data_IF_989601875659
#
_entry.id   IF_989601875659
#
_cell.length_a   1.000
_cell.length_b   1.000
_cell.length_c   1.000
_cell.angle_alpha   90.00
_cell.angle_beta   90.00
_cell.angle_gamma   90.00
#
_symmetry.space_group_name_H-M   'P 1'
#
loop_
_entity.id
_entity.type
_entity.pdbx_description
1 polymer ?
#
# COMPACT_ATOMS: atom_id res chain seq x y z
N UNK A 1 -24.69 2.12 2.41
CA UNK A 1 -23.88 1.28 1.42
C UNK A 1 -23.36 0.08 2.64
N UNK A 2 -22.55 -1.34 2.00
CA UNK A 2 -22.51 -2.12 2.68
C UNK A 2 -20.64 -1.99 2.82
N UNK A 3 -20.37 -2.36 3.94
CA UNK A 3 -18.92 -1.85 4.19
C UNK A 3 -17.75 -2.17 2.94
N UNK A 4 -18.18 -3.32 2.40
CA UNK A 4 -17.34 -3.89 1.43
C UNK A 4 -17.38 -3.08 0.40
N UNK A 5 -18.61 -2.88 -0.47
CA UNK A 5 -18.79 -1.92 -1.71
C UNK A 5 -18.10 -0.80 -1.14
N UNK A 6 -18.29 -0.06 0.18
CA UNK A 6 -17.16 0.82 0.02
C UNK A 6 -15.79 0.75 0.24
N UNK A 7 -15.23 -0.47 0.77
CA UNK A 7 -13.80 -0.29 0.51
C UNK A 7 -13.08 -0.95 -0.83
N UNK A 8 -14.31 -1.92 -1.78
CA UNK A 8 -13.81 -1.91 -3.07
C UNK A 8 -13.75 -0.42 -3.95
N UNK A 9 -14.89 0.46 -3.85
CA UNK A 9 -14.96 1.72 -4.47
C UNK A 9 -13.56 2.16 -4.42
N UNK A 10 -13.10 2.42 -3.06
CA UNK A 10 -11.78 3.06 -2.36
C UNK A 10 -11.19 2.53 -2.78
N UNK A 11 -10.66 0.92 -3.29
CA UNK A 11 -9.55 0.24 -3.80
C UNK A 11 -9.35 0.43 -5.74
N UNK A 12 -10.67 0.98 -5.94
CA UNK A 12 -10.93 0.98 -7.45
C UNK A 12 -10.68 2.45 -7.70
N UNK A 13 -11.10 3.54 -6.80
CA UNK A 13 -10.64 5.03 -7.39
C UNK A 13 -9.33 4.96 -7.13
N UNK A 14 -7.80 4.73 -6.28
CA UNK A 14 -6.73 4.28 -5.98
C UNK A 14 -6.21 4.08 -7.20
N UNK A 15 -6.57 2.52 -7.45
CA UNK A 15 -6.08 2.13 -8.84
C UNK A 15 -5.93 3.24 -9.90
N UNK A 16 -7.15 4.37 -10.15
CA UNK A 16 -6.77 4.79 -11.50
C UNK A 16 -5.87 6.29 -10.92
N UNK A 17 -6.59 7.05 -9.17
CA UNK A 17 -6.30 8.73 -9.05
C UNK A 17 -4.65 8.46 -8.66
N UNK A 18 -4.09 7.23 -7.81
CA UNK A 18 -2.72 7.09 -7.96
C UNK A 18 -1.88 7.37 -8.80
N UNK A 19 -1.65 6.29 -9.56
CA UNK A 19 -0.92 6.51 -10.99
C UNK A 19 -1.41 7.80 -11.39
N UNK A 20 -2.13 8.35 -11.77
CA UNK A 20 -2.39 9.67 -12.46
C UNK A 20 -1.38 10.87 -11.56
N UNK A 21 -1.34 10.68 -10.27
CA UNK A 21 -0.94 11.65 -9.25
C UNK A 21 0.90 11.19 -9.59
N UNK A 22 1.63 9.64 -10.04
CA UNK A 22 2.76 9.34 -9.42
C UNK A 22 3.14 10.33 -10.80
N UNK A 23 2.30 10.21 -12.01
CA UNK A 23 2.44 10.39 -13.38
C UNK A 23 2.90 12.31 -13.67
N UNK A 24 2.33 13.07 -12.39
CA UNK A 24 2.94 14.12 -11.96
C UNK A 24 4.38 14.35 -11.55
N UNK A 25 4.80 13.57 -10.91
CA UNK A 25 6.51 13.34 -10.64
C UNK A 25 6.96 13.76 -11.68
N UNK A 26 8.23 14.54 -11.70
CA UNK A 26 9.05 14.44 -12.85
C UNK A 26 10.10 13.58 -12.44
N UNK A 27 10.46 13.22 -13.25
CA UNK A 27 11.28 11.84 -13.11
C UNK A 27 12.82 12.09 -12.30
N UNK A 28 13.11 13.31 -12.03
CA UNK A 28 14.86 13.85 -11.84
C UNK A 28 14.26 13.76 -10.50
N UNK A 29 13.16 14.12 -9.86
CA UNK A 29 12.54 13.72 -8.73
C UNK A 29 13.10 12.19 -7.73
N UNK A 30 12.50 11.73 -8.53
CA UNK A 30 12.70 10.42 -7.69
C UNK A 30 14.03 9.69 -6.69
N UNK A 31 15.05 10.77 -7.12
CA UNK A 31 16.05 10.56 -5.98
C UNK A 31 16.36 11.93 -4.85
N UNK A 32 15.07 12.35 -4.64
CA UNK A 32 15.07 13.69 -4.28
C UNK A 32 14.72 13.44 -2.41
N UNK A 33 15.47 13.92 -1.37
CA UNK A 33 15.05 13.81 -0.23
C UNK A 33 14.87 15.59 0.45
N UNK A 34 13.83 15.39 0.74
CA UNK A 34 13.25 16.56 1.53
C UNK A 34 14.06 17.11 2.75
N UNK A 35 14.61 16.22 3.13
CA UNK A 35 16.07 16.76 4.38
C UNK A 35 16.79 15.34 4.77
N UNK A 36 18.36 15.47 5.45
CA UNK A 36 18.89 14.82 5.23
C UNK A 36 18.14 13.55 6.51
N UNK A 37 18.90 12.61 5.89
CA UNK A 37 18.80 11.05 6.62
C UNK A 37 16.96 10.49 6.23
N UNK A 38 16.17 10.95 5.48
CA UNK A 38 14.57 10.86 5.21
C UNK A 38 14.74 10.34 3.57
N UNK A 39 13.83 9.64 3.29
CA UNK A 39 13.77 8.30 1.87
C UNK A 39 13.83 9.41 1.14
N UNK A 40 14.23 8.62 0.27
CA UNK A 40 14.32 9.35 -1.23
C UNK A 40 12.50 9.13 -1.96
N UNK A 41 11.85 10.36 -2.62
CA UNK A 41 10.56 9.78 -3.36
C UNK A 41 10.93 8.40 -3.94
N UNK A 42 11.78 7.88 -4.39
CA UNK A 42 11.35 6.45 -5.09
C UNK A 42 11.23 5.69 -4.01
N UNK A 43 12.22 6.07 -2.82
CA UNK A 43 12.03 4.46 -1.69
C UNK A 43 10.76 5.01 -0.69
N UNK A 44 10.15 5.69 -0.51
CA UNK A 44 9.02 6.18 -0.35
C UNK A 44 7.90 5.07 -1.29
N UNK A 45 7.99 5.66 -2.53
CA UNK A 45 7.19 4.33 -3.48
C UNK A 45 7.14 3.02 -3.39
N UNK A 46 9.03 2.38 -3.08
CA UNK A 46 8.86 1.18 -2.45
C UNK A 46 8.42 0.70 -1.21
N UNK A 47 8.38 1.46 -0.80
CA UNK A 47 7.45 1.54 0.71
C UNK A 47 6.01 1.29 0.68
N UNK A 48 5.03 1.94 -0.39
CA UNK A 48 4.39 1.80 -1.10
C UNK A 48 3.97 0.48 -1.31
N UNK A 49 4.56 0.21 -1.98
CA UNK A 49 4.72 -1.27 -2.78
C UNK A 49 5.12 -2.31 -1.81
N UNK A 50 5.83 -2.52 -1.10
CA UNK A 50 6.02 -3.34 -0.13
C UNK A 50 5.10 -3.33 0.67
N UNK A 51 4.21 -2.69 1.42
CA UNK A 51 3.69 -2.88 2.33
C UNK A 51 2.09 -3.33 2.25
N UNK A 52 2.35 -2.90 0.52
CA UNK A 52 0.56 -3.35 0.31
C UNK A 52 0.55 -5.42 -0.06
N UNK A 53 2.09 -5.61 -0.49
CA UNK A 53 2.67 -6.90 -0.73
C UNK A 53 2.02 -7.68 0.48
N UNK A 54 2.74 -7.13 1.70
CA UNK A 54 2.47 -7.67 3.10
C UNK A 54 1.10 -7.56 3.57
N UNK A 55 0.31 -6.71 3.25
CA UNK A 55 -0.90 -6.29 3.78
C UNK A 55 -1.89 -7.53 2.46
N UNK A 56 -1.49 -7.51 1.37
CA UNK A 56 -2.28 -8.65 0.84
C UNK A 56 -2.00 -9.96 0.99
N UNK A 57 -0.60 -10.04 1.61
CA UNK A 57 -0.51 -11.24 2.01
C UNK A 57 -1.27 -11.57 3.45
N UNK A 58 -1.37 -10.95 4.11
CA UNK A 58 -2.14 -11.00 5.46
C UNK A 58 -3.59 -11.01 5.35
N UNK A 59 -3.73 -9.98 4.33
CA UNK A 59 -5.57 -10.54 4.01
C UNK A 59 -6.01 -12.24 3.08
N UNK A 60 -4.86 -12.58 2.41
CA UNK A 60 -4.71 -13.91 2.33
C UNK A 60 -5.41 -14.76 2.97
N UNK A 61 -4.44 -14.52 4.39
CA UNK A 61 -4.66 -15.76 5.63
C UNK A 61 -5.73 -15.17 6.12
N UNK A 62 -6.70 -14.12 6.30
CA UNK A 62 -7.29 -13.70 6.99
C UNK A 62 -8.83 -14.14 5.96
N UNK A 63 -8.58 -13.78 5.19
CA UNK A 63 -9.31 -14.07 4.02
C UNK A 63 -10.25 -16.14 3.87
N UNK A 64 -9.25 -16.71 4.49
CA UNK A 64 -8.65 -18.25 5.09
C UNK A 64 -9.10 -18.87 5.65
N UNK A 65 -9.95 -17.89 6.62
CA UNK A 65 -9.71 -17.96 8.06
C UNK A 65 -9.08 -18.47 8.83
N UNK A 66 -7.81 -18.46 8.84
CA UNK A 66 -6.38 -18.65 8.64
C UNK A 66 -6.08 -17.20 10.42
N UNK A 67 -6.61 -17.75 11.52
CA UNK A 67 -6.01 -16.70 12.90
C UNK A 67 -4.23 -16.85 13.51
N UNK A 68 -4.02 -17.57 12.77
CA UNK A 68 -2.26 -17.79 12.90
C UNK A 68 -1.40 -16.38 13.09
N UNK A 69 -1.09 -15.75 14.32
CA UNK A 69 -0.95 -14.33 14.76
C UNK A 69 0.16 -14.20 13.43
N UNK A 70 0.02 -12.99 12.84
CA UNK A 70 0.87 -12.55 11.54
C UNK A 70 2.70 -11.58 11.87
N UNK A 71 3.84 -11.90 11.41
CA UNK A 71 4.79 -11.13 12.55
C UNK A 71 4.33 -10.13 11.62
N UNK A 72 5.52 -8.70 12.48
CA UNK A 72 6.01 -6.99 12.10
C UNK A 72 6.69 -7.38 11.04
N UNK A 73 6.82 -6.47 10.32
CA UNK A 73 8.68 -6.13 9.73
C UNK A 73 8.77 -4.99 9.94
N UNK A 74 10.27 -4.49 9.90
CA UNK A 74 10.82 -3.45 10.12
C UNK A 74 10.47 -2.76 8.58
N UNK A 75 9.95 -0.90 8.35
CA UNK A 75 9.71 -0.83 7.16
C UNK A 75 11.34 0.14 7.16
N UNK A 76 12.26 0.80 8.41
CA UNK A 76 13.58 0.97 8.02
C UNK A 76 14.48 -0.14 8.09
N UNK A 77 14.49 -1.12 8.36
CA UNK A 77 15.49 -2.66 7.44
C UNK A 77 15.24 -2.89 6.21
N UNK A 78 13.76 -2.62 5.83
CA UNK A 78 13.14 -3.04 4.34
C UNK A 78 13.25 -1.59 3.41
N UNK A 79 13.46 -0.67 3.73
CA UNK A 79 13.59 0.27 2.65
C UNK A 79 14.97 0.42 1.86
N UNK A 80 16.14 0.14 2.93
CA UNK A 80 17.53 0.15 2.51
C UNK A 80 17.73 -0.69 1.39
N UNK A 81 17.19 -2.17 1.90
CA UNK A 81 16.82 -3.15 0.62
C UNK A 81 15.74 -3.47 -0.36
N UNK A 82 15.11 -2.05 -0.30
CA UNK A 82 14.24 -2.32 -1.47
C UNK A 82 15.21 -2.22 -2.78
N UNK A 83 15.67 -1.90 -3.52
CA UNK A 83 16.74 -1.48 -4.22
C UNK A 83 15.73 -0.52 -5.54
N UNK A 84 15.55 0.71 -4.69
CA UNK A 84 14.72 1.85 -5.18
C UNK A 84 15.50 2.36 -6.11
N UNK A 85 16.98 2.61 -6.06
CA UNK A 85 17.71 3.19 -6.98
C UNK A 85 17.60 2.89 -7.87
N UNK A 86 17.61 4.04 -9.44
CA UNK A 86 18.11 3.35 -10.96
C UNK A 86 16.17 2.95 -11.26
N UNK A 87 15.49 2.50 -10.53
CA UNK A 87 14.10 2.10 -10.53
C UNK A 87 13.28 3.99 -11.48
N UNK A 88 12.82 3.53 -12.58
CA UNK A 88 12.15 4.86 -13.50
C UNK A 88 10.69 4.66 -12.99
N UNK A 89 9.97 5.63 -12.88
CA UNK A 89 8.76 6.07 -12.76
C UNK A 89 7.72 5.64 -13.50
N UNK A 90 7.76 4.80 -14.63
CA UNK A 90 6.81 4.02 -15.13
C UNK A 90 6.97 3.06 -14.73
N UNK A 91 8.36 2.27 -14.50
CA UNK A 91 7.88 0.88 -14.16
C UNK A 91 7.69 0.96 -12.69
N UNK A 92 7.71 1.65 -11.73
CA UNK A 92 6.91 2.09 -10.04
C UNK A 92 5.32 2.12 -10.41
N UNK A 93 5.03 2.79 -11.18
CA UNK A 93 3.38 2.77 -11.87
C UNK A 93 3.12 1.55 -11.79
N UNK A 94 3.61 1.11 -12.82
CA UNK A 94 3.41 -0.60 -13.24
C UNK A 94 3.12 -1.32 -12.28
N UNK A 95 4.18 -1.32 -11.14
CA UNK A 95 4.31 -2.20 -10.67
C UNK A 95 3.04 -2.05 -9.17
N UNK A 96 2.76 -0.68 -9.16
CA UNK A 96 1.76 -0.48 -8.06
C UNK A 96 0.64 -0.96 -9.31
N UNK A 97 0.09 -0.73 -10.15
CA UNK A 97 -1.12 -0.94 -10.57
C UNK A 97 -1.24 -2.70 -10.72
N UNK A 98 -0.14 -3.42 -10.58
CA UNK A 98 0.02 -4.72 -10.66
C UNK A 98 -0.55 -5.33 -9.57
N UNK A 99 0.11 -4.81 -8.49
CA UNK A 99 -0.11 -5.25 -6.85
C UNK A 99 -1.65 -4.62 -6.26
N UNK A 100 -2.30 -3.80 -7.11
CA UNK A 100 -3.47 -3.05 -6.51
C UNK A 100 -4.22 -4.07 -7.25
N UNK A 101 -3.80 -4.21 -8.30
CA UNK A 101 -5.06 -5.39 -9.24
C UNK A 101 -5.26 -6.72 -8.66
N UNK A 102 -4.56 -7.45 -7.85
CA UNK A 102 -4.23 -8.21 -7.14
C UNK A 102 -5.15 -8.07 -6.23
N UNK A 103 -4.40 -7.03 -4.97
CA UNK A 103 -5.48 -7.24 -4.08
C UNK A 103 -6.83 -6.83 -4.15
N UNK A 104 -7.44 -5.79 -5.42
CA UNK A 104 -8.87 -5.94 -5.54
C UNK A 104 -9.15 -7.21 -5.70
N UNK A 105 -9.27 -8.02 -6.62
CA UNK A 105 -9.44 -9.18 -7.41
C UNK A 105 -9.00 -9.99 -5.77
N UNK A 106 -8.70 -10.39 -5.20
CA UNK A 106 -8.27 -10.83 -3.56
C UNK A 106 -9.52 -10.41 -2.92
N UNK A 107 -9.83 -9.39 -2.12
CA UNK A 107 -10.95 -8.86 -1.90
C UNK A 107 -11.89 -8.89 -2.28
N UNK A 108 -12.47 -8.99 -4.21
CA UNK A 108 -13.63 -8.90 -4.55
C UNK A 108 -13.81 -10.63 -4.24
N UNK A 109 -13.10 -11.73 -4.10
CA UNK A 109 -13.50 -12.88 -4.10
C UNK A 109 -14.27 -13.29 -3.06
N UNK A 110 -13.75 -12.40 -2.02
CA UNK A 110 -14.39 -12.88 -0.52
C UNK A 110 -15.59 -12.77 -0.80
N UNK A 111 -16.36 -13.06 0.38
CA UNK A 111 -17.69 -12.88 0.53
C UNK A 111 -17.73 -11.88 2.08
N UNK A 112 -18.99 -10.89 1.64
CA UNK A 112 -18.93 -9.78 2.55
C UNK A 112 -18.97 -9.90 4.16
N UNK A 113 -19.32 -11.12 4.93
CA UNK A 113 -19.20 -11.36 5.98
C UNK A 113 -17.76 -11.27 6.54
N UNK A 114 -16.94 -12.02 5.18
CA UNK A 114 -15.48 -12.33 5.87
C UNK A 114 -14.60 -11.06 6.07
N UNK A 115 -14.87 -10.27 5.83
CA UNK A 115 -14.77 -8.77 6.06
C UNK A 115 -14.31 -8.40 7.75
N UNK A 116 -15.59 -9.41 8.50
CA UNK A 116 -15.08 -9.29 9.80
C UNK A 116 -14.59 -10.36 10.88
N UNK A 117 -14.19 -11.35 9.73
CA UNK A 117 -12.97 -12.25 10.59
C UNK A 117 -11.76 -11.58 11.02
N UNK A 118 -11.58 -11.75 12.07
CA UNK A 118 -10.12 -11.08 12.97
C UNK A 118 -9.62 -12.60 12.76
N UNK A 119 -8.07 -11.40 12.84
CA UNK A 119 -6.73 -12.39 13.21
C UNK A 119 -6.03 -11.30 14.03
N UNK A 120 -4.48 -11.56 14.17
CA UNK A 120 -3.53 -11.05 14.98
C UNK A 120 -2.81 -10.72 13.79
N UNK A 121 -2.15 -9.22 13.45
CA UNK A 121 -0.86 -9.22 12.70
C UNK A 121 -0.30 -7.87 13.37
N UNK A 122 1.43 -8.22 13.90
CA UNK A 122 2.04 -7.12 14.56
C UNK A 122 1.53 -6.60 16.15
N UNK A 123 1.32 -7.95 16.45
CA UNK A 123 0.83 -8.08 17.95
C UNK A 123 -0.52 -7.16 18.20
N UNK A 124 -1.20 -7.17 17.06
CA UNK A 124 -2.48 -6.11 17.21
C UNK A 124 -3.75 -7.06 16.56
N UNK A 125 -4.90 -7.02 17.32
CA UNK A 125 -6.09 -8.02 16.70
C UNK A 125 -6.68 -6.99 15.56
N UNK A 126 -6.99 -7.42 14.21
CA UNK A 126 -7.46 -6.29 13.30
C UNK A 126 -8.21 -7.34 12.36
N UNK A 127 -9.68 -6.87 11.73
CA UNK A 127 -10.28 -7.20 10.93
C UNK A 127 -9.99 -7.69 9.66
N UNK A 128 -10.22 -8.45 8.70
CA UNK A 128 -10.24 -8.11 7.52
C UNK A 128 -10.28 -7.30 6.69
N UNK A 129 -11.52 -6.74 7.23
CA UNK A 129 -12.75 -5.07 6.43
C UNK A 129 -11.05 -3.75 7.07
N UNK A 130 -11.17 -4.12 8.10
CA UNK A 130 -9.83 -2.96 8.83
C UNK A 130 -8.65 -3.14 8.18
N UNK A 131 -8.15 -4.11 7.52
CA UNK A 131 -6.91 -4.21 7.01
C UNK A 131 -6.96 -3.68 5.67
N UNK A 132 -8.13 -4.15 5.06
CA UNK A 132 -8.39 -3.53 3.93
C UNK A 132 -8.30 -2.14 3.34
N UNK A 133 -9.28 -1.11 4.88
CA UNK A 133 -9.09 0.07 5.06
C UNK A 133 -7.56 0.77 4.96
N UNK A 134 -6.81 0.27 6.12
CA UNK A 134 -5.49 0.33 6.52
C UNK A 134 -4.71 0.61 5.24
N UNK A 135 -4.45 -0.34 4.14
CA UNK A 135 -4.07 -0.64 3.15
C UNK A 135 -4.58 0.78 2.33
N UNK A 136 -5.27 1.45 1.94
CA UNK A 136 -5.85 1.95 1.51
C UNK A 136 -5.42 3.55 2.07
N UNK A 137 -5.55 3.66 3.43
CA UNK A 137 -5.04 4.89 4.20
C UNK A 137 -3.64 4.45 4.15
N UNK A 138 -3.05 4.09 4.29
CA UNK A 138 -1.78 4.13 4.22
C UNK A 138 -1.04 4.77 2.51
N UNK A 139 -1.57 4.08 1.60
CA UNK A 139 -1.29 4.53 0.48
C UNK A 139 -0.96 6.02 0.41
N UNK A 140 -3.09 6.71 1.07
CA UNK A 140 -3.27 7.75 1.20
C UNK A 140 -2.46 8.59 1.53
N UNK A 141 -1.59 8.18 2.93
CA UNK A 141 -1.20 9.10 3.88
C UNK A 141 0.38 9.07 2.84
N UNK A 142 1.03 8.69 2.18
CA UNK A 142 2.40 8.50 1.88
C UNK A 142 2.04 9.27 0.65
N UNK A 143 0.84 9.19 -0.16
CA UNK A 143 0.81 10.18 -1.58
C UNK A 143 0.33 11.87 -0.80
N UNK A 144 -0.15 11.97 0.57
CA UNK A 144 0.15 13.35 1.18
C UNK A 144 1.37 13.60 1.27
N UNK A 145 1.93 13.03 2.11
CA UNK A 145 3.70 13.16 2.46
C UNK A 145 4.42 13.68 1.40
N UNK A 146 4.43 12.92 -0.29
CA UNK A 146 5.00 13.33 -1.72
C UNK A 146 4.39 14.48 -1.67
N UNK A 147 3.44 15.41 -1.53
CA UNK A 147 2.84 16.09 -2.27
C UNK A 147 3.17 17.33 -1.45
N UNK A 148 2.86 17.22 -0.09
CA UNK A 148 3.39 18.43 0.75
C UNK A 148 4.36 18.30 1.30
N UNK A 149 5.33 17.69 1.66
CA UNK A 149 6.72 17.80 1.67
C UNK A 149 8.00 17.18 0.68
N UNK A 150 7.52 16.53 -0.45
CA UNK A 150 8.79 16.75 -1.61
C UNK A 150 8.60 17.48 -2.49
N UNK A 151 6.80 17.97 -2.80
CA UNK A 151 6.62 18.42 -4.06
C UNK A 151 6.38 19.75 -4.13
N UNK A 152 5.88 20.49 -2.47
CA UNK A 152 5.06 21.64 -2.24
C UNK A 152 4.20 22.25 -2.25
N UNK A 153 3.32 21.14 -2.39
CA UNK A 153 2.06 21.15 -3.62
C UNK A 153 1.06 21.41 -2.64
#
# INVERSE_FOLDING_TARGET
MLPDAALLELMERQMGNFPEFLGSIPEDMLSFSYAPGKWSVSEVLMHILDTERIFQYRALRLGRKDATPLSGFDQDDYVPESFAEGRTLKDLIREYQVIRESSLLLFKSLPSDRLLFKGNASGQDISLGALGFIMCGHQKHHRNILRERYLGR
#
